data_IF_784863023403
#
_entry.id   IF_784863023403
#
_cell.length_a   1.000
_cell.length_b   1.000
_cell.length_c   1.000
_cell.angle_alpha   90.00
_cell.angle_beta   90.00
_cell.angle_gamma   90.00
#
_symmetry.space_group_name_H-M   'P 1'
#
loop_
_entity.id
_entity.type
_entity.pdbx_description
1 polymer ?
#
# COMPACT_ATOMS: atom_id res chain seq x y z
N UNK A 1 -13.04 23.71 32.67
CA UNK A 1 -12.79 22.70 31.93
C UNK A 1 -11.75 22.04 32.50
N UNK A 2 -11.39 20.98 33.12
CA UNK A 2 -10.20 19.99 32.86
C UNK A 2 -9.33 19.82 32.10
N UNK A 3 -8.39 19.72 31.60
CA UNK A 3 -7.48 19.27 30.79
C UNK A 3 -7.53 18.04 30.80
N UNK A 4 -7.78 17.14 30.56
CA UNK A 4 -7.49 15.63 30.33
C UNK A 4 -5.89 15.06 29.89
N UNK A 5 -5.25 15.39 30.85
CA UNK A 5 -4.28 14.38 30.70
C UNK A 5 -4.18 13.21 29.64
N UNK A 6 -3.49 13.17 28.74
CA UNK A 6 -2.87 12.18 27.96
C UNK A 6 -2.51 11.11 28.86
N UNK A 7 -2.82 9.53 28.66
CA UNK A 7 -1.94 8.47 29.24
C UNK A 7 -0.78 8.59 28.32
N UNK A 8 0.77 7.69 28.76
CA UNK A 8 1.62 7.68 28.07
C UNK A 8 1.63 7.24 26.34
N UNK A 9 1.01 6.17 26.44
CA UNK A 9 0.45 5.59 25.29
C UNK A 9 -0.51 6.28 24.16
N UNK A 10 -1.38 6.78 24.48
CA UNK A 10 -2.15 7.82 24.22
C UNK A 10 -1.29 8.90 22.90
N UNK A 11 -0.23 9.40 23.83
CA UNK A 11 0.09 10.36 22.82
C UNK A 11 1.73 9.90 22.18
N UNK A 12 1.65 8.36 22.40
CA UNK A 12 2.44 8.04 21.33
C UNK A 12 1.72 7.58 20.03
N UNK A 13 0.45 6.93 20.20
CA UNK A 13 -0.20 6.86 19.38
C UNK A 13 -1.09 7.64 18.32
N UNK A 14 -0.95 9.19 19.34
CA UNK A 14 -1.64 10.58 18.55
C UNK A 14 -0.28 11.02 17.68
N UNK A 15 0.54 10.87 18.42
CA UNK A 15 1.99 11.49 17.77
C UNK A 15 2.20 11.00 16.30
N UNK A 16 2.53 8.98 16.26
CA UNK A 16 2.34 8.63 15.19
C UNK A 16 1.72 8.80 14.17
N UNK A 17 -0.09 8.56 14.68
CA UNK A 17 -1.01 8.83 13.60
C UNK A 17 -0.94 10.42 12.59
N UNK A 18 -0.10 10.92 13.34
CA UNK A 18 -0.07 12.72 12.86
C UNK A 18 1.15 12.48 11.97
N UNK A 19 2.20 11.75 12.14
CA UNK A 19 3.17 11.71 11.46
C UNK A 19 2.91 10.95 10.39
N UNK A 20 2.43 10.05 10.38
CA UNK A 20 1.57 9.04 9.01
C UNK A 20 0.51 9.57 8.25
N UNK A 21 -0.07 10.86 8.92
CA UNK A 21 -0.78 11.81 7.86
C UNK A 21 -0.04 12.70 7.85
N UNK A 22 1.41 13.45 7.98
CA UNK A 22 1.69 14.26 7.30
C UNK A 22 2.62 13.65 6.43
N UNK A 23 3.07 12.10 6.09
CA UNK A 23 3.81 12.01 5.02
C UNK A 23 2.45 11.36 3.44
N UNK A 24 1.08 11.88 3.97
CA UNK A 24 0.61 11.49 2.51
C UNK A 24 0.60 13.10 1.87
N UNK A 25 0.96 12.61 0.74
CA UNK A 25 0.09 14.07 -0.20
C UNK A 25 -0.32 14.87 -0.22
N UNK A 26 -0.03 16.10 -0.35
CA UNK A 26 -1.59 17.14 -0.33
C UNK A 26 -2.39 16.97 -1.51
N UNK A 27 -2.09 16.29 -2.78
CA UNK A 27 -3.43 16.05 -3.92
C UNK A 27 -3.83 14.33 -3.74
N UNK A 28 -3.53 13.77 -2.35
CA UNK A 28 -3.88 12.26 -2.14
C UNK A 28 -5.26 12.94 -1.12
N UNK A 29 -4.93 13.56 -0.06
CA UNK A 29 -5.84 14.38 0.68
C UNK A 29 -7.28 14.36 0.51
N UNK A 30 -8.43 13.80 1.03
CA UNK A 30 -9.64 13.70 0.59
C UNK A 30 -10.35 15.29 0.81
N UNK A 31 -11.12 15.26 0.23
CA UNK A 31 -11.54 17.08 0.18
C UNK A 31 -12.34 16.89 1.20
N UNK A 32 -12.79 18.24 2.29
CA UNK A 32 -13.42 17.96 3.52
C UNK A 32 -14.93 17.94 2.99
N UNK A 33 -15.30 18.48 1.32
CA UNK A 33 -16.77 18.04 1.35
C UNK A 33 -17.33 16.40 0.90
N UNK A 34 -16.34 15.45 0.67
CA UNK A 34 -16.47 14.17 0.61
C UNK A 34 -16.70 13.68 1.93
N UNK A 35 -16.49 14.43 2.94
CA UNK A 35 -16.06 13.52 4.50
C UNK A 35 -17.59 14.30 4.92
N UNK A 36 -18.28 15.18 4.98
CA UNK A 36 -18.96 16.43 5.39
C UNK A 36 -20.25 15.24 5.79
N UNK A 37 -20.24 14.55 5.69
CA UNK A 37 -22.11 13.40 6.04
C UNK A 37 -21.41 11.87 6.08
N UNK A 38 -19.75 11.79 6.75
CA UNK A 38 -19.34 10.46 7.17
C UNK A 38 -19.34 10.72 8.80
N UNK A 39 -19.85 10.08 9.39
CA UNK A 39 -19.79 9.69 10.99
C UNK A 39 -18.54 8.45 10.84
N UNK A 40 -17.44 8.89 11.17
CA UNK A 40 -16.55 7.73 11.37
C UNK A 40 -15.74 7.78 13.13
N UNK A 41 -15.96 6.53 13.14
CA UNK A 41 -15.84 5.85 14.83
C UNK A 41 -16.13 4.76 15.14
N UNK A 42 -15.88 4.26 16.23
CA UNK A 42 -16.51 3.17 16.90
C UNK A 42 -17.77 3.00 17.24
N UNK A 43 -18.71 3.75 17.43
CA UNK A 43 -20.02 3.78 17.39
C UNK A 43 -20.81 4.15 16.07
N UNK A 44 -20.27 4.15 15.04
CA UNK A 44 -20.76 4.71 13.82
C UNK A 44 -21.22 3.16 13.12
N UNK A 45 -22.20 2.80 12.51
CA UNK A 45 -22.48 2.06 11.61
C UNK A 45 -22.65 2.45 9.76
N UNK A 46 -21.75 3.07 9.84
CA UNK A 46 -21.47 3.57 8.43
C UNK A 46 -20.66 2.42 7.21
N UNK A 47 -21.57 2.05 6.41
CA UNK A 47 -20.46 0.92 5.55
C UNK A 47 -20.21 1.75 4.82
N UNK A 48 -18.74 1.95 4.98
CA UNK A 48 -17.69 2.70 4.28
C UNK A 48 -17.32 2.35 2.79
N UNK A 49 -17.59 1.23 2.54
CA UNK A 49 -17.45 0.20 1.02
C UNK A 49 -18.44 0.97 0.27
N UNK A 50 -19.90 0.93 0.80
CA UNK A 50 -20.52 1.73 0.11
C UNK A 50 -20.69 3.21 -0.09
N UNK A 51 -19.81 3.57 0.30
CA UNK A 51 -19.82 5.21 0.27
C UNK A 51 -19.11 5.84 -0.67
N UNK A 52 -17.95 3.94 -1.58
CA UNK A 52 -17.60 4.57 -2.82
C UNK A 52 -16.25 5.85 -2.47
N UNK A 53 -15.95 5.90 -1.53
CA UNK A 53 -14.42 6.95 -1.61
C UNK A 53 -13.56 7.35 -2.23
N UNK A 54 -13.03 6.27 -2.78
CA UNK A 54 -11.95 6.27 -3.97
C UNK A 54 -12.98 6.63 -5.49
N UNK A 55 -13.64 6.29 -5.38
CA UNK A 55 -14.39 7.24 -7.06
C UNK A 55 -14.66 8.23 -6.61
N UNK A 56 -15.41 8.96 -4.98
CA UNK A 56 -15.76 9.86 -5.00
C UNK A 56 -14.96 10.90 -4.86
N UNK A 57 -13.91 11.00 -4.05
CA UNK A 57 -13.01 11.49 -3.91
C UNK A 57 -12.00 12.12 -5.30
N UNK A 58 -12.47 11.82 -6.02
CA UNK A 58 -11.69 12.59 -7.34
C UNK A 58 -10.01 12.97 -7.15
N UNK A 59 -9.43 11.75 -6.48
CA UNK A 59 -7.82 11.46 -6.01
C UNK A 59 -7.44 10.24 -7.02
N UNK A 60 -8.46 9.35 -7.59
CA UNK A 60 -7.86 8.87 -8.78
C UNK A 60 -8.54 8.92 -9.81
N UNK A 61 -7.61 8.88 -11.11
CA UNK A 61 -8.31 8.60 -12.36
C UNK A 61 -8.85 7.30 -12.82
N UNK A 62 -10.18 7.49 -13.61
CA UNK A 62 -10.79 6.37 -14.35
C UNK A 62 -9.36 5.33 -14.74
N UNK A 63 -8.79 5.54 -15.66
CA UNK A 63 -7.66 4.35 -15.68
C UNK A 63 -7.08 3.58 -14.66
N UNK A 64 -6.57 4.50 -13.30
CA UNK A 64 -6.12 4.37 -11.68
C UNK A 64 -6.91 3.43 -11.69
N UNK A 65 -8.24 3.72 -11.14
CA UNK A 65 -9.54 3.03 -10.84
C UNK A 65 -9.43 1.56 -12.15
N UNK A 66 -9.57 1.54 -12.95
CA UNK A 66 -9.79 0.45 -13.76
C UNK A 66 -8.69 -0.91 -13.86
N UNK A 67 -7.39 0.03 -12.88
CA UNK A 67 -6.32 -0.75 -12.94
C UNK A 67 -6.68 -1.66 -10.96
N UNK A 68 -6.88 -0.64 -10.46
CA UNK A 68 -6.86 -1.34 -9.09
C UNK A 68 -8.42 -2.01 -8.88
N UNK A 69 -9.17 -1.85 -9.48
CA UNK A 69 -10.36 -2.73 -9.32
C UNK A 69 -11.05 -3.94 -10.55
N UNK A 70 -10.37 -3.45 -11.62
CA UNK A 70 -10.24 -4.74 -12.48
C UNK A 70 -9.42 -5.96 -12.89
N UNK A 71 -8.68 -6.06 -11.97
CA UNK A 71 -7.37 -7.24 -12.03
C UNK A 71 -7.46 -7.66 -10.38
N UNK A 72 -7.19 -9.16 -10.19
CA UNK A 72 -6.58 -9.53 -9.25
C UNK A 72 -5.59 -9.64 -8.77
N UNK A 73 -4.31 -10.09 -7.76
CA UNK A 73 -3.37 -9.83 -7.61
C UNK A 73 -2.41 -11.16 -8.70
N UNK A 74 -2.92 -12.12 -9.23
CA UNK A 74 -2.79 -12.88 -10.19
C UNK A 74 -2.74 -12.27 -11.73
N UNK A 75 -3.21 -11.98 -11.97
CA UNK A 75 -3.67 -11.33 -13.13
C UNK A 75 -2.60 -9.89 -13.21
N UNK A 76 -2.29 -8.95 -12.43
CA UNK A 76 -1.46 -8.22 -12.30
C UNK A 76 0.20 -8.60 -12.19
N UNK A 77 -0.02 -9.71 -11.86
CA UNK A 77 1.55 -10.60 -11.68
C UNK A 77 1.96 -10.95 -13.28
N UNK A 78 1.14 -11.79 -14.16
CA UNK A 78 1.13 -12.23 -15.39
C UNK A 78 1.32 -10.77 -16.25
N UNK A 79 0.14 -9.80 -16.04
CA UNK A 79 0.84 -8.28 -17.17
C UNK A 79 2.16 -7.30 -16.83
N UNK A 80 2.30 -7.76 -15.37
CA UNK A 80 3.46 -6.87 -15.15
C UNK A 80 4.95 -7.96 -15.47
N UNK A 81 4.82 -9.07 -15.10
CA UNK A 81 6.07 -9.98 -15.85
C UNK A 81 6.15 -9.95 -17.47
N UNK A 82 5.06 -9.50 -18.06
CA UNK A 82 4.58 -9.92 -19.09
C UNK A 82 5.01 -8.03 -20.01
N UNK A 83 5.16 -7.57 -19.14
CA UNK A 83 5.51 -5.45 -19.55
C UNK A 83 4.32 -5.31 -20.18
N UNK A 84 2.84 -5.75 -19.99
CA UNK A 84 1.98 -5.09 -20.41
C UNK A 84 1.52 -4.38 -19.93
N UNK A 85 1.47 -4.19 -18.44
CA UNK A 85 1.17 -3.07 -17.31
C UNK A 85 2.69 -2.77 -16.74
N UNK A 86 2.81 -1.32 -16.42
CA UNK A 86 3.96 -1.25 -15.54
C UNK A 86 4.43 -0.98 -14.33
N UNK A 87 4.95 -1.47 -13.59
CA UNK A 87 5.27 -1.61 -11.88
C UNK A 87 4.83 -0.38 -11.57
N UNK A 88 5.20 0.77 -12.12
CA UNK A 88 4.73 2.59 -11.60
C UNK A 88 3.12 2.50 -11.55
N UNK A 89 2.44 2.17 -13.17
CA UNK A 89 0.87 2.16 -13.08
C UNK A 89 0.36 1.39 -12.56
N UNK A 90 1.13 0.26 -12.03
CA UNK A 90 -0.03 -0.38 -10.68
C UNK A 90 0.76 -0.32 -9.56
N UNK A 91 1.58 0.67 -9.29
CA UNK A 91 1.89 0.70 -7.61
C UNK A 91 1.41 2.11 -6.94
N UNK A 92 1.34 3.12 -8.59
CA UNK A 92 0.51 4.60 -8.40
C UNK A 92 -0.87 4.01 -7.70
N UNK A 93 -1.82 3.80 -7.88
CA UNK A 93 -3.27 4.06 -7.49
C UNK A 93 -3.24 3.09 -6.44
N UNK A 94 -2.38 1.88 -6.12
CA UNK A 94 -2.57 1.06 -4.68
C UNK A 94 -2.27 2.44 -3.80
N UNK A 95 -1.44 2.96 -4.14
CA UNK A 95 -0.55 3.78 -3.37
C UNK A 95 -1.65 4.88 -2.64
N UNK A 96 -2.47 5.74 -3.40
CA UNK A 96 -3.00 6.52 -3.64
C UNK A 96 -4.63 5.94 -2.71
N UNK A 97 -5.02 4.39 -2.70
CA UNK A 97 -6.00 3.89 -2.17
C UNK A 97 -5.71 3.69 -0.54
N UNK A 98 -4.20 3.32 -0.50
CA UNK A 98 -3.56 3.33 0.73
C UNK A 98 -3.72 4.96 1.82
N UNK A 99 -3.49 5.50 1.41
CA UNK A 99 -3.67 7.20 1.37
C UNK A 99 -4.87 7.33 1.82
N UNK A 100 -6.09 7.06 0.80
CA UNK A 100 -7.60 7.02 1.39
C UNK A 100 -7.83 6.14 2.52
N UNK A 101 -7.44 5.04 2.42
CA UNK A 101 -7.88 4.04 3.48
C UNK A 101 -6.42 4.68 4.74
N UNK A 102 -5.89 5.37 4.88
CA UNK A 102 -5.36 5.86 5.99
C UNK A 102 -6.06 6.83 6.56
N UNK A 103 -6.22 7.86 5.29
CA UNK A 103 -7.16 9.00 6.36
C UNK A 103 -8.58 8.31 7.25
N UNK A 104 -9.21 7.54 6.58
CA UNK A 104 -10.75 7.07 6.94
C UNK A 104 -10.16 6.19 8.33
N UNK A 105 -9.52 5.14 8.44
CA UNK A 105 -9.08 4.51 9.20
C UNK A 105 -7.71 4.33 10.09
N UNK A 106 -6.91 4.99 9.93
CA UNK A 106 -5.66 4.93 10.47
C UNK A 106 -4.67 3.76 10.43
N UNK A 107 -5.11 2.75 9.28
CA UNK A 107 -4.64 1.35 9.16
C UNK A 107 -3.28 1.05 9.36
N UNK A 108 -2.38 2.47 8.57
CA UNK A 108 -0.94 2.21 8.17
C UNK A 108 0.02 2.78 9.59
N UNK A 109 0.82 2.09 9.97
CA UNK A 109 1.48 2.69 10.92
C UNK A 109 3.31 3.13 10.44
N UNK A 110 3.44 2.86 8.92
CA UNK A 110 4.52 3.19 8.53
C UNK A 110 4.34 3.32 6.86
N UNK A 111 3.98 4.50 6.26
CA UNK A 111 3.70 5.00 5.11
C UNK A 111 5.08 5.46 4.27
N UNK A 112 5.25 5.15 2.94
CA UNK A 112 5.97 5.52 2.24
C UNK A 112 5.69 5.58 1.32
N UNK A 113 5.10 6.62 -0.04
CA UNK A 113 4.97 7.08 -1.29
C UNK A 113 5.63 6.89 -1.78
N UNK A 114 6.60 7.49 -1.49
CA UNK A 114 7.87 7.79 -2.74
C UNK A 114 8.27 6.67 -2.69
N UNK A 115 9.25 5.66 -2.02
CA UNK A 115 9.99 4.47 -2.20
C UNK A 115 9.36 3.68 -3.14
N UNK A 116 7.84 3.32 -2.88
CA UNK A 116 7.17 2.50 -3.66
C UNK A 116 7.19 2.79 -5.06
N UNK A 117 7.50 4.11 -5.48
CA UNK A 117 7.38 3.62 -6.65
C UNK A 117 8.25 4.23 -7.26
N UNK A 118 9.74 4.79 -6.89
CA UNK A 118 10.88 4.77 -6.64
C UNK A 118 11.57 3.11 -7.03
N UNK A 119 11.12 1.96 -6.37
CA UNK A 119 11.40 0.90 -6.66
C UNK A 119 10.58 0.52 -7.95
N UNK A 120 9.35 0.73 -8.19
CA UNK A 120 8.62 0.29 -9.05
C UNK A 120 9.27 0.91 -10.68
N UNK A 121 9.68 2.47 -10.64
CA UNK A 121 10.36 2.73 -11.65
C UNK A 121 11.51 1.75 -11.93
N UNK A 122 12.47 1.18 -10.71
CA UNK A 122 13.53 0.51 -11.46
C UNK A 122 13.25 -0.66 -11.86
N UNK A 123 12.34 -1.23 -11.10
CA UNK A 123 11.99 -2.83 -11.64
C UNK A 123 11.25 -2.52 -12.83
N UNK A 124 10.75 -1.64 -14.01
CA UNK A 124 10.46 -1.08 -15.07
C UNK A 124 11.48 -0.85 -15.95
N UNK A 125 12.57 -0.24 -15.69
CA UNK A 125 13.76 -0.06 -15.88
C UNK A 125 14.75 -1.62 -15.95
N UNK A 126 14.58 -2.71 -15.29
CA UNK A 126 15.10 -3.98 -15.15
C UNK A 126 14.57 -4.54 -16.64
N UNK A 127 13.31 -5.04 -16.24
CA UNK A 127 12.41 -5.71 -17.22
C UNK A 127 12.77 -4.93 -18.87
N UNK A 128 12.88 -3.86 -18.54
CA UNK A 128 12.95 -3.75 -19.95
C UNK A 128 14.46 -3.37 -20.47
N UNK A 129 15.68 -3.41 -19.62
CA UNK A 129 16.81 -3.99 -20.21
C UNK A 129 17.53 -5.41 -19.81
N UNK A 130 16.78 -5.98 -19.29
CA UNK A 130 16.84 -7.45 -19.26
C UNK A 130 16.28 -8.63 -19.86
N UNK A 131 14.78 -7.71 -19.81
CA UNK A 131 13.81 -8.78 -21.28
C UNK A 131 12.98 -10.03 -20.50
N UNK A 132 13.51 -9.92 -19.02
CA UNK A 132 12.90 -11.14 -17.81
C UNK A 132 12.67 -10.49 -17.13
N UNK A 133 11.62 -10.79 -16.44
CA UNK A 133 11.49 -10.32 -14.85
C UNK A 133 12.31 -10.96 -13.69
N UNK A 134 12.32 -10.38 -12.68
CA UNK A 134 13.50 -10.16 -11.68
C UNK A 134 12.73 -11.53 -10.36
N UNK A 135 11.30 -12.03 -10.48
CA UNK A 135 10.83 -13.06 -10.02
C UNK A 135 9.19 -13.37 -10.48
N UNK A 136 8.62 -14.25 -10.04
CA UNK A 136 7.06 -14.40 -10.08
C UNK A 136 6.17 -13.05 -9.58
N UNK A 137 6.46 -12.39 -8.40
CA UNK A 137 5.70 -11.13 -8.02
C UNK A 137 6.82 -9.84 -8.66
N UNK A 138 7.35 -10.12 -9.78
CA UNK A 138 8.41 -8.53 -10.13
C UNK A 138 6.67 -7.38 -9.94
N UNK A 139 7.19 -6.56 -9.85
CA UNK A 139 6.29 -5.13 -10.11
C UNK A 139 4.98 -5.26 -9.19
N UNK A 140 4.90 -6.35 -8.38
CA UNK A 140 3.28 -6.46 -7.56
C UNK A 140 3.50 -5.36 -6.20
N UNK A 141 2.83 -4.90 -6.48
CA UNK A 141 2.45 -3.35 -5.10
C UNK A 141 1.83 -4.76 -3.90
N UNK A 142 3.04 -5.09 -2.63
CA UNK A 142 2.57 -5.93 -1.25
C UNK A 142 2.68 -4.99 -0.17
N UNK A 143 1.15 -5.32 0.52
CA UNK A 143 1.40 -4.86 1.98
C UNK A 143 1.83 -5.70 2.74
N UNK A 144 2.55 -5.25 4.04
CA UNK A 144 3.16 -5.96 5.03
C UNK A 144 2.96 -5.76 6.23
N UNK A 145 2.45 -6.91 7.12
CA UNK A 145 2.26 -6.76 8.35
C UNK A 145 3.25 -5.92 9.27
N UNK A 146 2.79 -5.17 10.62
CA UNK A 146 4.41 -4.72 11.74
C UNK A 146 4.62 -5.75 11.81
N UNK A 147 4.93 -6.80 12.08
CA UNK A 147 5.32 -8.29 12.43
C UNK A 147 6.50 -8.55 12.31
N UNK A 148 6.79 -8.02 11.39
CA UNK A 148 8.28 -8.68 10.11
C UNK A 148 8.94 -7.59 10.12
N UNK A 149 10.50 -7.80 11.02
CA UNK A 149 11.50 -6.76 11.17
C UNK A 149 12.00 -6.67 9.55
N UNK A 150 11.75 -5.48 9.04
CA UNK A 150 12.78 -5.32 7.67
C UNK A 150 14.29 -4.49 7.56
N UNK A 151 15.31 -4.86 7.25
CA UNK A 151 15.99 -4.99 7.16
C UNK A 151 16.08 -3.37 6.70
N UNK A 152 16.81 -2.46 7.60
CA UNK A 152 16.91 -0.77 7.11
C UNK A 152 15.34 -0.27 6.75
N UNK A 153 14.51 -0.03 8.10
CA UNK A 153 13.73 1.06 8.82
C UNK A 153 12.25 0.62 7.81
N UNK A 154 11.52 0.11 8.37
CA UNK A 154 9.90 0.08 8.35
C UNK A 154 9.41 0.24 7.01
N UNK A 155 8.94 -0.44 6.48
CA UNK A 155 7.82 -0.71 4.92
C UNK A 155 7.06 -1.59 5.30
N UNK A 156 6.07 -0.21 5.22
CA UNK A 156 4.48 -1.00 5.53
C UNK A 156 4.46 -1.99 3.64
N UNK A 157 4.40 -0.74 2.73
CA UNK A 157 4.38 -1.19 1.41
C UNK A 157 5.45 -1.37 0.65
N UNK A 158 5.77 -2.40 -0.24
CA UNK A 158 7.27 -3.24 -0.55
C UNK A 158 6.56 -3.00 -2.03
N UNK A 159 7.16 -3.08 -2.95
CA UNK A 159 7.02 -3.66 -4.51
C UNK A 159 8.25 -4.48 -4.68
N UNK A 160 7.57 -5.81 -4.89
CA UNK A 160 7.72 -7.17 -4.51
C UNK A 160 9.30 -7.08 -5.53
N UNK A 161 10.67 -7.50 -5.09
CA UNK A 161 11.74 -7.91 -5.97
C UNK A 161 12.66 -9.03 -4.81
N UNK A 162 12.99 -10.30 -5.25
CA UNK A 162 13.55 -11.02 -3.92
C UNK A 162 14.83 -10.12 -3.71
N UNK A 163 14.98 -10.14 -1.99
CA UNK A 163 15.45 -9.27 -1.61
C UNK A 163 17.01 -9.82 -1.64
N UNK A 164 17.61 -8.73 -2.06
CA UNK A 164 19.59 -8.81 -1.98
C UNK A 164 19.91 -9.17 -0.63
N UNK A 165 21.52 -9.59 -0.12
CA UNK A 165 21.57 -10.08 0.94
C UNK A 165 21.88 -9.19 1.75
N UNK A 166 21.51 -9.33 2.77
CA UNK A 166 21.36 -8.44 3.70
C UNK A 166 20.03 -9.26 4.93
N UNK A 167 19.57 -10.04 4.64
CA UNK A 167 18.39 -10.83 5.35
C UNK A 167 19.22 -11.49 6.92
N UNK A 168 18.97 -10.80 7.98
CA UNK A 168 19.19 -11.19 9.43
C UNK A 168 18.02 -12.00 9.61
N UNK A 169 18.14 -13.18 10.33
CA UNK A 169 17.64 -14.14 10.39
C UNK A 169 16.54 -13.81 12.02
N UNK A 170 14.98 -14.44 11.36
CA UNK A 170 14.57 -14.93 12.62
C UNK A 170 13.04 -15.84 12.08
N UNK A 171 12.50 -15.02 11.23
CA UNK A 171 11.33 -15.42 10.28
C UNK A 171 10.51 -15.63 8.91
N UNK A 172 11.91 -16.63 8.19
CA UNK A 172 11.66 -17.25 7.06
C UNK A 172 10.46 -18.58 7.20
N UNK A 173 8.63 -18.18 7.30
CA UNK A 173 8.38 -19.61 6.31
C UNK A 173 8.49 -19.01 5.24
N UNK A 174 9.12 -19.35 4.31
CA UNK A 174 9.10 -19.42 2.45
C UNK A 174 8.23 -19.50 2.38
N UNK A 175 7.38 -18.94 1.88
CA UNK A 175 5.92 -18.84 0.80
C UNK A 175 6.60 -19.50 -0.30
N UNK A 176 6.73 -21.08 -0.05
CA UNK A 176 7.40 -22.33 -1.02
C UNK A 176 5.86 -22.78 -1.60
N UNK A 177 5.58 -21.80 -2.66
CA UNK A 177 4.34 -22.56 -3.72
C UNK A 177 4.91 -23.85 -4.62
N UNK A 178 4.37 -24.73 -3.71
CA UNK A 178 5.07 -25.86 -3.90
C UNK A 178 4.11 -26.49 -5.16
N UNK A 179 4.95 -26.92 -6.81
CA UNK A 179 4.37 -27.39 -7.47
C UNK A 179 3.69 -28.48 -7.69
N UNK A 180 2.03 -28.67 -7.90
CA UNK A 180 1.44 -29.20 -8.09
C UNK A 180 1.63 -31.04 -8.79
N UNK A 181 2.27 -31.54 -7.78
CA UNK A 181 2.69 -32.96 -8.33
C UNK A 181 1.68 -33.48 -9.37
N UNK A 182 1.47 -33.73 -10.55
CA UNK A 182 0.75 -34.99 -11.49
C UNK A 182 0.13 -36.39 -10.48
N UNK A 183 -0.33 -36.61 -10.03
CA UNK A 183 -0.83 -37.42 -10.09
C UNK A 183 -1.51 -38.10 -11.02
#
# INVERSE_FOLDING_TARGET
MASKSLRPWEDVAFNKQAECLALIPSAWIIPPSVLKDISLGPESDTNVIALDIPRKSGILANTELAIAEGYNARELAAKLGAGELSSEEVTLPFSKRAAIAQQLFNCLIETFFHRPLERARYLDAYLKEHGEPIGPLHGLPISLKDSFNLAKKNIQFLVYSDLPPGFDHLTTLPIHCSKPGKR
#
